data_IF_175872604295
#
_entry.id   IF_175872604295
#
_cell.length_a   1.000
_cell.length_b   1.000
_cell.length_c   1.000
_cell.angle_alpha   90.00
_cell.angle_beta   90.00
_cell.angle_gamma   90.00
#
_symmetry.space_group_name_H-M   'P 1'
#
loop_
_entity.id
_entity.type
_entity.pdbx_description
1 polymer ?
#
# COMPACT_ATOMS: atom_id res chain seq x y z
N UNK A 1 -12.24 16.97 -30.03
CA UNK A 1 -12.18 15.65 -30.06
C UNK A 1 -12.37 14.59 -28.84
N UNK A 2 -12.99 14.04 -28.41
CA UNK A 2 -12.87 13.42 -27.21
C UNK A 2 -12.35 12.45 -27.29
N UNK A 3 -10.87 12.38 -26.80
CA UNK A 3 -10.24 11.11 -26.42
C UNK A 3 -10.49 10.37 -25.27
N UNK A 4 -10.44 8.95 -25.61
CA UNK A 4 -10.92 8.30 -24.15
C UNK A 4 -9.60 8.05 -23.83
N UNK A 5 -9.56 8.81 -22.54
CA UNK A 5 -8.13 7.91 -21.94
C UNK A 5 -8.39 6.64 -21.39
N UNK A 6 -6.95 5.93 -21.43
CA UNK A 6 -6.40 4.66 -21.36
C UNK A 6 -5.53 4.90 -19.94
N UNK A 7 -5.74 3.57 -19.13
CA UNK A 7 -4.78 3.64 -17.88
C UNK A 7 -3.61 2.28 -18.17
N UNK A 8 -2.62 2.58 -17.49
CA UNK A 8 -1.91 1.54 -17.46
C UNK A 8 -1.29 1.45 -15.73
N UNK A 9 -1.75 -0.38 -15.48
CA UNK A 9 -0.57 -0.40 -14.52
C UNK A 9 0.46 -0.38 -14.80
N UNK A 10 1.40 -0.74 -13.74
CA UNK A 10 2.57 -1.40 -13.89
C UNK A 10 3.42 -1.80 -12.62
N UNK A 11 3.81 -2.95 -12.50
CA UNK A 11 4.82 -3.61 -11.13
C UNK A 11 5.84 -3.96 -11.36
N UNK A 12 6.96 -3.12 -10.87
CA UNK A 12 8.84 -3.25 -10.70
C UNK A 12 8.87 -4.35 -9.57
N UNK A 13 8.85 -5.69 -10.50
CA UNK A 13 9.28 -6.61 -9.20
C UNK A 13 11.12 -6.55 -8.78
N UNK A 14 11.62 -6.28 -7.84
CA UNK A 14 13.04 -6.41 -7.70
C UNK A 14 13.47 -7.54 -7.84
N UNK A 15 13.82 -7.98 -8.52
CA UNK A 15 14.43 -9.24 -9.03
C UNK A 15 15.81 -9.45 -7.92
N UNK A 16 15.14 -10.69 -7.08
CA UNK A 16 16.21 -11.13 -6.38
C UNK A 16 16.80 -12.67 -7.43
N UNK A 17 17.77 -12.71 -7.91
CA UNK A 17 18.17 -13.78 -8.32
C UNK A 17 18.52 -15.11 -7.58
N UNK A 18 17.62 -15.87 -8.80
CA UNK A 18 17.28 -17.19 -7.77
C UNK A 18 17.19 -18.25 -9.28
N UNK A 19 18.32 -18.50 -9.76
CA UNK A 19 17.94 -19.86 -10.36
C UNK A 19 17.23 -21.10 -10.49
N UNK A 20 16.89 -21.47 -11.26
CA UNK A 20 16.32 -22.85 -11.62
C UNK A 20 15.88 -22.81 -12.89
N UNK A 21 15.99 -24.35 -13.59
CA UNK A 21 16.24 -24.61 -14.71
C UNK A 21 15.03 -25.18 -15.32
N UNK A 22 14.94 -24.64 -17.17
CA UNK A 22 14.38 -25.23 -17.58
C UNK A 22 12.84 -26.51 -17.40
N UNK A 23 11.68 -26.07 -18.81
CA UNK A 23 10.88 -27.13 -18.86
C UNK A 23 9.97 -25.85 -19.97
N UNK A 24 10.21 -26.11 -21.25
CA UNK A 24 9.22 -26.19 -22.37
C UNK A 24 7.89 -27.17 -22.28
N UNK A 25 6.69 -26.60 -21.73
CA UNK A 25 5.85 -27.59 -23.19
C UNK A 25 4.34 -26.41 -23.40
N UNK A 26 4.03 -26.38 -24.61
CA UNK A 26 2.99 -25.35 -25.48
C UNK A 26 1.64 -26.21 -24.82
N UNK A 27 0.72 -25.43 -24.70
CA UNK A 27 -0.99 -25.93 -25.08
C UNK A 27 -1.66 -24.60 -25.08
N UNK A 28 -2.13 -24.45 -26.41
CA UNK A 28 -3.15 -23.52 -26.49
C UNK A 28 -4.09 -23.84 -25.32
N UNK A 29 -4.77 -22.73 -25.13
CA UNK A 29 -6.28 -22.70 -24.35
C UNK A 29 -7.02 -21.41 -24.97
N UNK A 30 -7.70 -21.64 -25.80
CA UNK A 30 -9.10 -21.25 -26.01
C UNK A 30 -9.42 -19.54 -25.40
N UNK A 31 -9.25 -18.39 -25.68
CA UNK A 31 -9.15 -17.21 -24.33
C UNK A 31 -10.99 -16.89 -25.10
N UNK A 32 -12.04 -17.32 -23.90
CA UNK A 32 -13.67 -17.08 -24.17
C UNK A 32 -13.38 -15.77 -23.25
N UNK A 33 -13.54 -14.56 -23.81
CA UNK A 33 -13.80 -13.42 -23.04
C UNK A 33 -14.69 -13.43 -22.74
N UNK A 34 -14.99 -13.77 -21.30
CA UNK A 34 -15.82 -13.09 -20.30
C UNK A 34 -15.85 -11.81 -19.96
N UNK A 35 -16.71 -10.82 -20.69
CA UNK A 35 -16.94 -9.06 -20.75
C UNK A 35 -17.86 -9.22 -18.96
N UNK A 36 -16.82 -9.68 -18.22
CA UNK A 36 -17.42 -9.21 -16.62
C UNK A 36 -17.89 -7.34 -17.09
N UNK A 37 -19.14 -7.04 -17.19
CA UNK A 37 -19.78 -6.09 -16.91
C UNK A 37 -19.13 -5.44 -15.57
N UNK A 38 -18.55 -3.97 -15.32
CA UNK A 38 -17.95 -3.39 -14.77
C UNK A 38 -19.18 -2.92 -13.91
N UNK A 39 -19.19 -3.61 -12.28
CA UNK A 39 -20.24 -3.46 -11.37
C UNK A 39 -20.31 -2.29 -10.85
N UNK A 40 -21.56 -1.45 -10.64
CA UNK A 40 -21.67 -0.08 -10.46
C UNK A 40 -21.52 -0.26 -8.94
N UNK A 41 -20.43 0.16 -8.49
CA UNK A 41 -19.84 0.40 -7.44
C UNK A 41 -20.54 1.91 -6.87
N UNK A 42 -21.23 1.71 -5.82
CA UNK A 42 -21.52 2.59 -5.08
C UNK A 42 -20.33 3.76 -4.82
N UNK A 43 -20.08 4.63 -5.15
CA UNK A 43 -19.19 6.13 -4.46
C UNK A 43 -19.84 6.54 -3.30
N UNK A 44 -18.95 6.41 -2.30
CA UNK A 44 -18.94 7.01 -0.81
C UNK A 44 -18.01 7.42 -0.34
N UNK A 45 -18.15 8.79 -0.33
CA UNK A 45 -17.23 10.04 0.47
C UNK A 45 -16.93 9.77 1.69
N UNK A 46 -15.55 9.25 2.22
CA UNK A 46 -15.37 8.60 3.50
C UNK A 46 -15.33 10.50 4.24
N UNK A 47 -15.67 10.46 5.56
CA UNK A 47 -15.91 11.72 5.99
C UNK A 47 -13.87 11.55 6.91
N UNK A 48 -13.16 12.42 6.72
CA UNK A 48 -11.54 12.36 7.29
C UNK A 48 -11.00 13.48 7.70
N UNK A 49 -10.03 13.10 8.53
CA UNK A 49 -9.63 14.80 9.25
C UNK A 49 -8.79 15.56 7.82
N UNK A 50 -8.80 16.42 8.68
CA UNK A 50 -7.76 17.49 7.69
C UNK A 50 -6.27 16.82 7.96
N UNK A 51 -5.73 16.89 6.93
CA UNK A 51 -4.18 16.22 6.69
C UNK A 51 -3.55 17.55 6.75
N UNK A 52 -2.56 17.18 7.36
CA UNK A 52 -0.91 17.97 7.85
C UNK A 52 0.64 18.18 6.84
N UNK A 53 0.20 17.54 5.72
CA UNK A 53 0.53 17.59 4.42
C UNK A 53 0.45 17.90 3.08
N UNK A 54 1.21 17.50 2.29
CA UNK A 54 0.86 17.55 0.76
C UNK A 54 0.77 16.35 0.07
N UNK A 55 -0.14 15.90 -0.48
CA UNK A 55 -0.53 14.69 -1.01
C UNK A 55 -0.77 15.07 -2.41
N UNK A 56 -1.62 16.26 -2.69
CA UNK A 56 -2.05 16.53 -4.42
C UNK A 56 -1.14 17.34 -4.89
N UNK A 57 -1.10 17.29 -5.65
CA UNK A 57 0.16 18.04 -6.36
C UNK A 57 -0.28 18.23 -7.91
N UNK A 58 -1.55 19.43 -8.19
CA UNK A 58 -2.47 19.43 -9.07
C UNK A 58 -1.43 21.00 -9.96
N UNK A 59 -0.44 20.49 -10.73
CA UNK A 59 0.36 20.97 -11.62
C UNK A 59 -0.46 21.56 -12.73
N UNK A 60 -1.57 20.15 -13.56
CA UNK A 60 -2.60 20.85 -14.67
C UNK A 60 -3.45 22.01 -14.12
N UNK A 61 -4.20 22.64 -13.09
CA UNK A 61 -4.77 23.39 -12.42
C UNK A 61 -6.14 22.56 -12.97
N UNK A 62 -6.42 21.48 -12.31
CA UNK A 62 -8.00 20.67 -12.46
C UNK A 62 -8.70 20.98 -11.65
N UNK A 63 -8.10 20.85 -10.58
CA UNK A 63 -9.10 20.99 -8.99
C UNK A 63 -9.30 22.10 -8.62
N UNK A 64 -10.59 22.76 -8.27
CA UNK A 64 -10.88 23.25 -7.06
C UNK A 64 -9.89 23.51 -5.93
N UNK A 65 -10.05 24.95 -4.72
CA UNK A 65 -9.42 24.66 -3.49
C UNK A 65 -10.20 23.69 -2.91
N UNK A 66 -11.79 23.63 -2.75
CA UNK A 66 -12.29 22.41 -1.88
C UNK A 66 -12.03 21.23 -2.53
N UNK A 67 -11.56 21.07 -3.35
CA UNK A 67 -11.97 19.65 -4.54
C UNK A 67 -10.30 18.89 -4.06
N UNK A 68 -9.40 19.96 -4.12
CA UNK A 68 -7.98 19.81 -3.55
C UNK A 68 -7.87 19.71 -2.06
N UNK A 69 -8.63 20.38 -1.36
CA UNK A 69 -8.07 19.97 0.12
C UNK A 69 -9.14 18.71 0.20
N UNK A 70 -10.38 18.48 -0.69
CA UNK A 70 -10.73 17.01 0.05
C UNK A 70 -10.12 16.01 -0.61
N UNK A 71 -9.64 15.68 -1.42
CA UNK A 71 -8.66 15.07 -1.96
C UNK A 71 -7.66 14.88 -1.30
N UNK A 72 -6.68 15.53 -0.99
CA UNK A 72 -5.39 15.92 0.03
C UNK A 72 -5.97 15.16 1.22
N UNK A 73 -7.08 15.74 1.91
CA UNK A 73 -7.43 15.39 3.24
C UNK A 73 -7.60 13.79 2.91
N UNK A 74 -8.04 13.04 2.29
CA UNK A 74 -8.20 11.64 2.32
C UNK A 74 -7.14 11.04 1.55
N UNK A 75 -6.38 11.00 0.80
CA UNK A 75 -4.34 11.11 0.83
C UNK A 75 -4.00 10.47 2.04
N UNK A 76 -4.33 12.02 2.71
CA UNK A 76 -3.44 12.07 4.42
C UNK A 76 -4.09 10.80 4.96
N UNK A 77 -5.54 10.58 5.07
CA UNK A 77 -6.09 9.76 6.24
C UNK A 77 -5.52 8.16 5.57
N UNK A 78 -5.44 7.56 4.29
CA UNK A 78 -4.54 6.78 4.03
C UNK A 78 -3.08 6.54 4.15
N UNK A 79 -2.35 8.05 4.52
CA UNK A 79 -1.14 7.93 4.39
C UNK A 79 -1.10 7.86 6.20
N UNK A 80 -2.06 8.71 7.14
CA UNK A 80 -2.16 8.21 8.45
C UNK A 80 -2.11 6.48 8.83
N UNK A 81 -3.29 6.23 8.35
CA UNK A 81 -4.35 5.30 8.81
C UNK A 81 -3.63 4.01 8.42
N UNK A 82 -3.72 4.19 6.93
CA UNK A 82 -3.30 2.72 6.14
C UNK A 82 -1.61 2.61 6.09
N UNK A 83 -0.92 3.54 6.25
CA UNK A 83 0.84 3.65 6.70
C UNK A 83 0.87 3.32 4.83
N UNK A 84 0.35 3.75 3.86
CA UNK A 84 0.58 3.44 2.54
C UNK A 84 0.85 5.20 1.96
N UNK A 85 2.31 5.66 1.51
CA UNK A 85 2.69 6.26 1.15
C UNK A 85 2.18 6.80 -0.65
N UNK A 86 0.88 7.60 -0.39
CA UNK A 86 -0.23 7.90 -1.79
C UNK A 86 0.24 9.33 -2.07
N UNK A 87 -0.05 9.46 -3.44
CA UNK A 87 -0.07 11.16 -4.21
C UNK A 87 -0.77 10.94 -5.13
N UNK A 88 -1.18 12.18 -5.87
CA UNK A 88 -1.83 12.72 -6.68
C UNK A 88 -0.87 13.45 -7.54
N UNK A 89 -0.77 13.12 -8.91
CA UNK A 89 0.09 14.44 -9.88
C UNK A 89 -0.57 14.40 -10.91
N UNK A 90 -0.66 16.11 -11.17
CA UNK A 90 -1.65 15.96 -12.13
C UNK A 90 -0.66 16.60 -12.88
N UNK A 91 -0.87 16.89 -14.77
CA UNK A 91 0.15 17.56 -15.15
C UNK A 91 0.23 17.88 -16.72
N UNK A 92 0.18 18.36 -17.03
CA UNK A 92 0.11 18.83 -18.70
C UNK A 92 1.18 18.82 -19.51
N UNK A 93 2.08 18.18 -19.50
CA UNK A 93 3.41 17.64 -19.98
C UNK A 93 4.14 16.45 -19.15
N UNK A 94 4.40 15.96 -19.61
CA UNK A 94 5.36 14.21 -19.35
C UNK A 94 6.84 14.60 -19.31
N UNK A 95 7.42 15.52 -19.63
CA UNK A 95 8.79 15.83 -20.50
C UNK A 95 9.12 14.83 -21.36
N UNK A 96 8.35 14.58 -22.31
CA UNK A 96 8.87 13.16 -23.05
C UNK A 96 8.84 12.16 -22.62
N UNK A 97 8.58 11.65 -21.27
CA UNK A 97 8.48 10.16 -20.74
C UNK A 97 7.21 9.96 -21.21
N UNK A 98 7.26 8.27 -20.96
CA UNK A 98 5.90 7.68 -20.70
C UNK A 98 5.33 8.00 -18.98
N UNK A 99 4.04 7.74 -19.34
CA UNK A 99 3.26 7.78 -18.15
C UNK A 99 3.77 7.05 -16.54
N UNK A 100 4.20 5.78 -17.17
CA UNK A 100 4.96 5.01 -16.01
C UNK A 100 6.16 5.65 -15.47
N UNK A 101 6.76 5.70 -16.50
CA UNK A 101 7.99 6.58 -15.63
C UNK A 101 8.11 7.56 -15.35
N UNK A 102 7.12 8.49 -15.44
CA UNK A 102 7.14 9.63 -15.25
C UNK A 102 6.43 9.62 -13.64
N UNK A 103 5.20 8.72 -13.41
CA UNK A 103 4.82 7.88 -12.23
C UNK A 103 5.72 7.62 -10.88
N UNK A 104 7.22 6.79 -11.81
CA UNK A 104 8.05 6.20 -10.82
C UNK A 104 8.79 7.81 -10.11
N UNK A 105 8.99 8.45 -11.40
CA UNK A 105 10.50 9.39 -11.23
C UNK A 105 10.01 10.21 -9.75
N UNK A 106 7.77 10.64 -10.38
CA UNK A 106 6.94 11.41 -9.02
C UNK A 106 6.97 10.65 -7.76
N UNK A 107 7.33 9.36 -7.36
CA UNK A 107 7.43 8.77 -6.17
C UNK A 107 8.44 8.61 -5.58
N UNK A 108 9.54 8.65 -6.57
CA UNK A 108 11.12 8.16 -6.27
C UNK A 108 11.43 9.86 -5.70
N UNK A 109 10.66 10.61 -6.16
CA UNK A 109 11.16 12.71 -5.94
C UNK A 109 10.17 13.18 -4.26
N UNK A 110 8.74 12.62 -4.23
CA UNK A 110 7.91 12.79 -3.16
C UNK A 110 8.05 11.60 -1.55
N UNK A 111 8.73 10.49 -2.05
CA UNK A 111 8.80 9.60 -0.85
C UNK A 111 9.90 8.51 -0.81
N UNK A 112 11.30 9.22 -1.82
CA UNK A 112 12.33 8.91 -2.05
C UNK A 112 12.08 7.14 -2.44
N UNK A 113 11.17 6.65 -2.99
CA UNK A 113 11.06 5.42 -3.49
C UNK A 113 10.87 4.62 -1.73
N UNK A 114 10.91 5.11 -1.22
CA UNK A 114 10.80 4.10 -0.11
C UNK A 114 8.48 3.50 0.30
N UNK A 115 8.86 2.51 1.41
CA UNK A 115 7.25 2.21 1.81
C UNK A 115 6.39 2.15 0.54
N UNK A 116 5.77 1.07 1.26
CA UNK A 116 4.13 0.69 0.20
C UNK A 116 3.53 2.30 -0.28
N UNK A 117 3.40 1.85 -1.21
CA UNK A 117 2.82 3.05 -2.28
C UNK A 117 2.02 3.30 -3.03
N UNK A 118 0.77 4.02 -3.28
CA UNK A 118 -0.35 4.24 -4.36
C UNK A 118 -0.12 5.62 -4.93
N UNK A 119 0.74 5.84 -6.22
CA UNK A 119 0.61 6.76 -6.70
C UNK A 119 -0.41 7.08 -8.01
N UNK A 120 -1.07 7.96 -7.93
CA UNK A 120 -1.72 8.29 -9.51
C UNK A 120 -1.21 9.52 -10.51
N UNK A 121 -1.15 9.54 -11.59
CA UNK A 121 -0.57 10.49 -12.57
C UNK A 121 -1.93 10.65 -13.14
N UNK A 122 -2.70 11.79 -13.53
CA UNK A 122 -3.18 12.49 -14.24
C UNK A 122 -2.53 13.22 -15.86
N UNK A 123 -2.89 13.00 -16.72
CA UNK A 123 -2.01 13.90 -17.51
C UNK A 123 -2.68 14.33 -18.74
N UNK A 124 -2.65 15.39 -19.08
CA UNK A 124 -3.53 15.51 -20.82
C UNK A 124 -2.55 15.87 -21.96
N UNK A 125 -0.95 15.42 -21.65
CA UNK A 125 0.17 14.94 -22.17
C UNK A 125 -0.45 14.47 -23.48
N UNK A 126 -0.46 12.80 -23.07
CA UNK A 126 -1.00 11.65 -23.40
C UNK A 126 -2.58 11.66 -23.20
N UNK A 127 -3.44 10.49 -23.80
CA UNK A 127 -3.92 10.08 -23.57
C UNK A 127 -4.19 8.87 -22.68
N UNK A 128 -3.38 8.74 -21.22
CA UNK A 128 -2.96 7.60 -20.93
C UNK A 128 -2.73 7.95 -19.64
N UNK A 129 -3.44 7.86 -18.48
CA UNK A 129 -2.56 8.34 -16.96
C UNK A 129 -2.85 7.16 -16.49
N UNK A 130 -1.90 7.15 -15.35
CA UNK A 130 -1.19 5.78 -14.49
C UNK A 130 -1.20 5.62 -13.48
N UNK A 131 -1.47 4.60 -12.69
CA UNK A 131 -1.25 4.24 -11.08
C UNK A 131 0.34 3.45 -11.05
N UNK A 132 0.63 3.67 -9.89
CA UNK A 132 2.32 2.96 -9.81
C UNK A 132 1.84 2.88 -8.53
N UNK A 133 2.29 1.13 -8.24
CA UNK A 133 2.12 0.62 -7.03
C UNK A 133 3.53 0.01 -6.42
N UNK A 134 3.46 -0.24 -5.29
CA UNK A 134 4.73 -0.50 -4.84
C UNK A 134 4.14 -1.28 -2.87
N UNK A 135 5.18 -2.07 -2.90
CA UNK A 135 4.56 -2.89 -1.57
C UNK A 135 3.05 -3.61 -0.88
N UNK A 136 2.85 -2.91 0.09
CA UNK A 136 1.57 -3.71 0.39
C UNK A 136 0.08 -3.21 -0.59
N UNK A 137 0.15 -2.29 -1.22
CA UNK A 137 -0.52 -1.70 -2.61
C UNK A 137 -0.36 -3.04 -4.13
N UNK A 138 0.69 -3.15 -4.23
CA UNK A 138 1.06 -4.08 -5.10
C UNK A 138 0.65 -5.36 -4.57
N UNK A 139 0.43 -5.95 -3.91
CA UNK A 139 0.46 -7.22 -3.26
C UNK A 139 -1.38 -7.59 -3.15
N UNK A 140 -2.07 -5.69 -2.18
CA UNK A 140 -3.50 -6.36 -2.25
C UNK A 140 -4.43 -5.73 -2.99
N UNK A 141 -4.22 -4.57 -4.01
CA UNK A 141 -4.79 -4.04 -5.14
C UNK A 141 -4.40 -5.21 -6.15
N UNK A 142 -5.64 -5.89 -6.31
CA UNK A 142 -5.76 -6.93 -7.68
C UNK A 142 -6.16 -6.24 -9.13
N UNK A 143 -5.87 -6.38 -9.82
CA UNK A 143 -5.93 -5.97 -11.73
C UNK A 143 -7.33 -5.67 -11.68
N UNK A 144 -7.98 -6.60 -10.86
CA UNK A 144 -9.76 -6.51 -11.22
C UNK A 144 -10.27 -5.24 -10.66
N UNK A 145 -9.23 -5.21 -9.42
CA UNK A 145 -9.95 -3.54 -8.46
C UNK A 145 -9.74 -2.58 -8.95
N UNK A 146 -8.11 -2.46 -9.72
CA UNK A 146 -8.08 -1.16 -10.34
C UNK A 146 -8.75 -0.97 -11.91
N UNK A 147 -8.80 -2.00 -12.36
CA UNK A 147 -9.56 -1.58 -13.93
C UNK A 147 -10.98 -1.41 -13.08
N UNK A 148 -11.33 -1.79 -12.26
CA UNK A 148 -12.69 -1.01 -12.06
C UNK A 148 -12.91 0.45 -11.64
N UNK A 149 -11.94 0.46 -10.51
CA UNK A 149 -11.74 1.94 -10.24
C UNK A 149 -11.19 3.05 -11.41
N UNK A 150 -10.49 2.60 -12.62
CA UNK A 150 -9.89 3.03 -13.16
C UNK A 150 -11.19 3.20 -14.09
N UNK A 151 -12.14 2.37 -14.68
CA UNK A 151 -13.01 2.38 -15.53
C UNK A 151 -13.78 3.68 -14.85
N UNK A 152 -14.35 3.62 -13.71
CA UNK A 152 -15.47 4.60 -13.12
C UNK A 152 -14.31 6.01 -12.76
N UNK A 153 -13.10 5.89 -12.51
CA UNK A 153 -12.52 7.10 -12.55
C UNK A 153 -12.49 8.17 -13.74
N UNK A 154 -11.94 7.17 -15.24
CA UNK A 154 -12.32 7.97 -16.59
C UNK A 154 -13.74 8.34 -16.82
N UNK A 155 -14.91 7.73 -16.49
CA UNK A 155 -16.43 8.18 -16.60
C UNK A 155 -16.30 9.47 -15.53
N UNK A 156 -15.80 9.75 -14.66
CA UNK A 156 -15.86 11.01 -13.83
C UNK A 156 -15.04 12.09 -14.33
N UNK A 157 -13.68 11.76 -14.48
CA UNK A 157 -12.91 13.09 -15.33
C UNK A 157 -13.19 12.84 -16.43
N UNK A 158 -13.98 12.20 -17.71
CA UNK A 158 -14.65 12.11 -19.18
C UNK A 158 -15.48 13.51 -18.41
N UNK A 159 -16.71 13.30 -17.66
CA UNK A 159 -17.46 13.77 -17.06
C UNK A 159 -17.40 15.37 -16.55
N UNK A 160 -15.82 15.85 -16.48
CA UNK A 160 -15.49 17.10 -15.60
C UNK A 160 -15.10 17.08 -14.14
N UNK A 161 -15.69 15.95 -13.56
CA UNK A 161 -15.64 15.96 -12.11
C UNK A 161 -14.32 14.89 -12.02
N UNK A 162 -13.64 15.86 -11.42
CA UNK A 162 -11.57 15.19 -11.37
C UNK A 162 -11.72 14.73 -9.92
N UNK A 163 -12.44 15.29 -8.80
CA UNK A 163 -12.77 14.99 -7.38
C UNK A 163 -12.73 13.98 -7.66
N UNK A 164 -13.93 13.33 -8.27
CA UNK A 164 -14.66 12.10 -8.11
C UNK A 164 -13.80 10.90 -8.72
N UNK A 165 -13.18 11.42 -9.47
CA UNK A 165 -11.99 10.02 -10.19
C UNK A 165 -10.97 10.02 -9.38
N UNK A 166 -10.48 11.42 -9.17
CA UNK A 166 -9.18 11.16 -8.15
C UNK A 166 -9.40 10.12 -6.94
N UNK A 167 -10.96 10.70 -6.65
CA UNK A 167 -11.19 9.59 -5.13
C UNK A 167 -11.59 8.34 -5.37
N UNK A 168 -12.02 7.81 -6.73
CA UNK A 168 -12.07 6.76 -7.36
C UNK A 168 -10.87 5.91 -7.12
N UNK A 169 -9.86 6.45 -7.40
CA UNK A 169 -8.89 5.54 -7.64
C UNK A 169 -7.77 5.92 -6.35
N UNK A 170 -7.88 6.82 -5.38
CA UNK A 170 -7.76 6.89 -3.90
C UNK A 170 -8.31 5.75 -3.10
N UNK A 171 -9.25 5.58 -3.47
CA UNK A 171 -10.00 4.29 -2.90
C UNK A 171 -9.40 2.89 -3.03
N UNK A 172 -8.62 2.71 -3.90
CA UNK A 172 -7.39 1.43 -3.71
C UNK A 172 -7.20 1.12 -2.88
N UNK A 173 -6.34 2.29 -2.27
CA UNK A 173 -5.72 2.59 -0.96
C UNK A 173 -6.43 1.72 -0.23
N UNK A 174 -7.79 1.67 0.32
CA UNK A 174 -8.49 1.22 1.43
C UNK A 174 -8.69 -0.61 1.08
N UNK A 175 -8.51 -0.95 0.18
CA UNK A 175 -8.02 -2.49 -0.06
C UNK A 175 -6.75 -3.03 0.80
N UNK A 176 -5.82 -2.24 1.05
CA UNK A 176 -4.68 -2.65 1.63
C UNK A 176 -5.12 -2.99 3.38
N UNK A 177 -4.43 -3.86 3.69
CA UNK A 177 -4.40 -4.53 5.57
C UNK A 177 -3.77 -3.16 6.47
N UNK A 178 -4.91 -3.24 7.30
CA UNK A 178 -5.03 -2.22 8.54
C UNK A 178 -3.19 -1.75 9.49
N UNK A 179 -3.43 -3.43 9.53
CA UNK A 179 -2.32 -4.02 10.68
C UNK A 179 -1.27 -4.74 9.98
N UNK A 180 -1.16 -4.84 8.78
CA UNK A 180 -0.18 -5.21 8.12
C UNK A 180 0.87 -3.95 7.04
N UNK A 181 1.67 -3.77 7.00
CA UNK A 181 2.55 -2.91 6.17
C UNK A 181 3.50 -3.36 5.64
N UNK A 182 3.85 -4.27 4.29
CA UNK A 182 4.66 -4.56 3.97
C UNK A 182 5.40 -4.46 2.99
N UNK A 183 6.68 -3.59 3.20
CA UNK A 183 7.04 -2.56 2.01
C UNK A 183 8.02 -3.30 1.40
N UNK A 184 8.20 -4.98 2.00
CA UNK A 184 9.35 -5.70 0.80
C UNK A 184 8.76 -6.58 0.30
N UNK A 185 7.03 -7.17 0.41
CA UNK A 185 6.58 -7.73 -0.34
C UNK A 185 7.17 -9.14 -0.12
N UNK A 186 7.38 -9.51 1.09
CA UNK A 186 7.97 -10.96 1.82
C UNK A 186 7.13 -11.64 2.27
N UNK A 187 6.14 -11.08 2.16
CA UNK A 187 4.05 -12.06 2.39
C UNK A 187 3.32 -11.84 1.17
N UNK A 188 2.76 -13.17 1.21
CA UNK A 188 1.55 -13.05 0.06
C UNK A 188 0.53 -12.51 0.37
N UNK A 189 -0.08 -12.37 -0.26
CA UNK A 189 -1.71 -11.82 0.15
C UNK A 189 -2.44 -12.59 1.23
N UNK A 190 -2.45 -13.81 0.77
CA UNK A 190 -3.45 -14.67 2.00
C UNK A 190 -2.45 -15.31 3.47
N UNK A 191 -0.96 -14.44 3.67
CA UNK A 191 -0.37 -15.03 4.60
C UNK A 191 -0.61 -13.02 4.96
N UNK A 192 -0.51 -12.01 4.46
CA UNK A 192 -1.13 -10.77 4.49
C UNK A 192 -2.14 -10.51 5.78
N UNK A 193 -3.25 -11.21 4.86
CA UNK A 193 -4.84 -11.41 5.13
C UNK A 193 -5.07 -11.84 6.78
N UNK A 194 -4.38 -13.22 6.49
CA UNK A 194 -4.25 -14.07 7.40
C UNK A 194 -3.42 -13.49 8.68
N UNK A 195 -2.62 -12.47 8.70
CA UNK A 195 -2.01 -11.79 10.18
C UNK A 195 -2.87 -10.62 10.11
N UNK A 196 -3.02 -9.46 9.34
CA UNK A 196 -4.05 -8.86 9.23
C UNK A 196 -5.28 -9.06 10.28
N UNK A 197 -5.82 -10.06 10.01
CA UNK A 197 -6.77 -10.49 11.19
C UNK A 197 -6.56 -11.15 12.26
N UNK A 198 -5.37 -11.80 12.35
CA UNK A 198 -4.97 -12.02 13.84
C UNK A 198 -4.35 -10.96 14.49
N UNK A 199 -3.73 -9.91 13.86
CA UNK A 199 -3.65 -8.61 14.45
C UNK A 199 -4.67 -8.12 15.02
N UNK A 200 -5.94 -7.52 14.13
CA UNK A 200 -7.17 -7.28 14.42
C UNK A 200 -7.79 -7.84 15.61
N UNK A 201 -7.74 -9.00 15.93
CA UNK A 201 -8.11 -9.76 16.88
C UNK A 201 -7.36 -9.23 18.37
N UNK A 202 -6.44 -8.93 18.25
CA UNK A 202 -5.48 -8.83 19.94
C UNK A 202 -6.37 -7.85 20.41
N UNK A 203 -6.72 -7.70 21.89
CA UNK A 203 -6.51 -6.17 22.49
C UNK A 203 -6.03 -5.22 22.45
N UNK A 204 -4.59 -5.48 22.39
CA UNK A 204 -3.85 -3.78 21.67
C UNK A 204 -4.32 -3.92 20.74
N UNK A 205 -3.96 -2.33 20.05
CA UNK A 205 -3.81 -2.58 18.53
C UNK A 205 -2.01 -2.55 18.42
N UNK A 206 -2.44 -3.36 17.27
CA UNK A 206 -1.04 -3.47 16.85
C UNK A 206 -0.49 -3.56 15.57
N UNK A 207 0.55 -2.87 14.99
CA UNK A 207 0.58 -2.71 13.55
C UNK A 207 2.02 -3.47 13.09
N UNK A 208 2.30 -3.95 12.32
CA UNK A 208 3.53 -4.77 11.53
C UNK A 208 3.74 -3.99 10.53
N UNK A 209 5.09 -3.48 10.47
CA UNK A 209 5.69 -2.97 9.42
C UNK A 209 7.11 -4.13 9.23
N UNK A 210 7.16 -4.97 7.89
CA UNK A 210 7.81 -5.21 7.28
C UNK A 210 8.63 -4.32 6.29
N UNK A 211 9.75 -4.34 6.48
CA UNK A 211 10.63 -3.03 5.96
C UNK A 211 12.12 -3.43 5.55
N UNK A 212 12.85 -3.20 4.82
CA UNK A 212 14.09 -3.28 4.59
C UNK A 212 14.48 -1.91 4.58
N UNK A 213 15.69 -1.33 6.04
CA UNK A 213 15.91 -0.38 6.24
C UNK A 213 17.96 -0.15 5.79
N UNK A 214 17.67 0.17 4.65
CA UNK A 214 19.19 0.42 4.34
C UNK A 214 20.02 1.79 4.40
N UNK A 215 19.35 2.29 4.99
CA UNK A 215 19.63 3.97 5.33
C UNK A 215 20.76 4.06 6.74
N UNK A 216 21.04 5.73 6.83
CA UNK A 216 21.48 5.50 7.61
C UNK A 216 20.63 5.43 9.50
N UNK A 217 19.50 5.86 9.19
CA UNK A 217 18.59 6.16 10.19
C UNK A 217 18.79 4.74 10.52
N UNK A 218 18.46 4.52 12.45
CA UNK A 218 18.10 3.52 13.19
C UNK A 218 16.39 2.97 12.61
N UNK A 219 16.62 1.92 13.20
CA UNK A 219 15.53 1.09 13.05
C UNK A 219 14.47 1.78 13.95
N UNK A 220 14.93 1.82 15.14
CA UNK A 220 14.21 2.48 15.95
C UNK A 220 13.60 3.62 15.86
N UNK A 221 14.49 4.67 14.86
CA UNK A 221 14.08 5.96 14.17
C UNK A 221 12.98 6.03 13.12
N UNK A 222 13.05 5.03 12.56
CA UNK A 222 12.01 4.26 11.66
C UNK A 222 10.87 4.15 11.81
N UNK A 223 11.09 3.09 12.84
CA UNK A 223 10.00 2.57 13.46
C UNK A 223 9.03 4.05 14.62
N UNK A 224 9.74 4.82 15.03
CA UNK A 224 9.11 5.46 15.80
C UNK A 224 8.48 6.75 14.73
N UNK A 225 8.87 6.55 13.92
CA UNK A 225 8.25 7.90 12.45
C UNK A 225 7.12 7.21 12.20
N UNK A 226 6.71 6.12 12.02
CA UNK A 226 5.71 5.24 11.44
C UNK A 226 4.63 4.98 12.28
N UNK A 227 4.96 4.91 13.57
CA UNK A 227 4.32 4.92 14.85
C UNK A 227 3.24 6.33 15.51
N UNK A 228 4.24 7.18 15.19
CA UNK A 228 3.41 8.71 14.83
C UNK A 228 2.46 8.93 14.23
N UNK A 229 3.03 8.24 12.82
CA UNK A 229 1.86 8.67 11.85
C UNK A 229 0.43 8.06 12.16
N UNK A 230 0.82 6.45 12.49
CA UNK A 230 -0.55 5.70 12.88
C UNK A 230 -1.14 5.81 14.26
N UNK A 231 -0.37 6.29 15.39
CA UNK A 231 -0.77 6.44 16.63
C UNK A 231 -1.43 7.80 17.40
N UNK A 232 -1.68 8.42 16.55
CA UNK A 232 -1.57 10.16 16.74
C UNK A 232 -2.45 9.90 18.35
N UNK A 233 -3.20 9.36 18.71
CA UNK A 233 -3.19 9.65 20.70
C UNK A 233 -2.10 8.80 21.30
N UNK A 234 -1.45 8.20 20.72
CA UNK A 234 -0.41 7.54 21.71
C UNK A 234 -0.63 6.03 22.14
N UNK A 235 -1.63 5.60 21.93
CA UNK A 235 -1.69 4.28 22.01
C UNK A 235 -1.29 3.16 20.94
N UNK A 236 -1.00 2.18 21.12
CA UNK A 236 -1.17 1.12 20.17
C UNK A 236 0.81 0.58 20.54
N UNK A 237 0.37 -0.61 19.85
CA UNK A 237 2.08 -1.52 19.76
C UNK A 237 2.79 -1.07 18.10
N UNK A 238 3.64 -0.90 17.42
CA UNK A 238 4.32 -0.71 16.25
C UNK A 238 5.12 -1.90 16.29
N UNK A 239 5.26 -3.15 15.66
CA UNK A 239 6.24 -3.75 15.26
C UNK A 239 7.23 -3.68 14.06
N UNK A 240 8.55 -3.85 13.88
CA UNK A 240 9.33 -3.74 12.75
C UNK A 240 10.07 -5.37 12.43
N UNK A 241 9.30 -5.51 11.30
CA UNK A 241 10.38 -6.94 10.98
C UNK A 241 11.29 -6.37 10.10
N UNK A 242 12.28 -5.79 10.16
CA UNK A 242 13.39 -5.59 9.04
C UNK A 242 14.24 -6.82 8.55
N UNK A 243 13.96 -6.92 6.76
CA UNK A 243 14.62 -7.93 6.14
C UNK A 243 15.51 -7.90 5.73
N UNK A 244 16.66 -6.37 6.06
CA UNK A 244 17.66 -6.21 6.11
C UNK A 244 18.65 -6.80 7.09
N UNK A 245 18.53 -6.29 8.78
CA UNK A 245 19.35 -6.98 9.29
C UNK A 245 18.76 -7.82 9.75
N UNK A 246 17.50 -8.27 9.44
CA UNK A 246 16.93 -9.55 10.08
C UNK A 246 16.56 -9.75 11.29
N UNK A 247 15.88 -8.44 11.93
CA UNK A 247 15.78 -7.79 13.10
C UNK A 247 14.42 -7.67 13.69
N UNK A 248 13.43 -8.10 14.66
CA UNK A 248 12.25 -8.32 15.07
C UNK A 248 12.78 -6.67 16.49
N UNK A 249 11.75 -5.53 16.18
CA UNK A 249 11.64 -4.49 17.38
C UNK A 249 10.50 -4.21 17.49
N UNK A 250 9.92 -3.68 18.55
CA UNK A 250 8.91 -3.20 18.92
C UNK A 250 8.81 -1.25 19.57
N UNK A 251 7.52 -0.85 19.32
CA UNK A 251 8.10 0.63 19.89
C UNK A 251 6.40 0.95 20.13
N UNK A 252 6.16 1.07 21.50
CA UNK A 252 4.70 1.46 22.07
C UNK A 252 5.15 2.68 22.89
N UNK A 253 4.31 3.63 23.39
CA UNK A 253 4.38 4.70 24.18
C UNK A 253 4.03 4.57 25.50
N UNK A 254 3.17 2.84 26.17
CA UNK A 254 3.13 2.73 27.03
C UNK A 254 3.92 1.79 26.99
N UNK A 255 3.69 0.93 28.19
CA UNK A 255 4.59 0.16 29.17
C UNK A 255 3.92 -1.10 28.40
N UNK A 256 4.83 -2.36 27.60
CA UNK A 256 4.49 -3.51 27.00
C UNK A 256 4.47 -4.69 28.38
N UNK A 257 3.88 -5.21 28.43
CA UNK A 257 3.79 -6.73 29.26
C UNK A 257 4.95 -7.38 29.18
N UNK A 258 5.29 -7.79 29.86
CA UNK A 258 6.14 -9.12 30.48
C UNK A 258 6.67 -9.97 29.38
N UNK A 259 5.43 -10.46 29.05
CA UNK A 259 4.58 -11.37 28.56
C UNK A 259 5.26 -11.32 27.14
N UNK A 260 4.68 -9.91 26.29
CA UNK A 260 4.71 -9.32 24.76
C UNK A 260 6.09 -9.58 24.77
N UNK A 261 7.63 -8.93 25.90
CA UNK A 261 8.60 -8.55 26.39
C UNK A 261 9.25 -10.22 25.63
N UNK A 262 8.98 -10.83 26.52
CA UNK A 262 9.27 -12.39 26.36
C UNK A 262 9.11 -12.86 24.71
N UNK A 263 8.42 -12.67 24.44
CA UNK A 263 7.77 -13.16 22.77
C UNK A 263 8.88 -12.27 21.75
N UNK A 264 8.89 -11.46 22.45
CA UNK A 264 9.32 -10.24 20.95
C UNK A 264 10.96 -11.11 20.68
N UNK A 265 11.42 -11.32 22.15
CA UNK A 265 12.61 -11.90 22.05
C UNK A 265 12.85 -13.45 21.23
N UNK A 266 11.92 -14.04 21.79
CA UNK A 266 11.62 -14.98 20.63
C UNK A 266 11.33 -14.93 19.30
N UNK A 267 10.58 -13.76 18.87
CA UNK A 267 10.06 -13.63 17.22
C UNK A 267 11.26 -13.28 16.68
N UNK A 268 12.15 -12.57 17.67
CA UNK A 268 13.51 -12.03 16.87
C UNK A 268 14.63 -13.01 16.48
N UNK A 269 14.64 -14.12 17.31
CA UNK A 269 15.17 -15.78 17.07
C UNK A 269 14.41 -16.15 15.56
N UNK A 270 13.14 -15.88 15.07
CA UNK A 270 12.79 -16.53 14.07
C UNK A 270 12.78 -15.69 12.58
N UNK A 271 12.85 -14.27 13.27
CA UNK A 271 13.43 -13.29 12.07
C UNK A 271 14.37 -13.33 11.61
N UNK A 272 15.69 -13.73 12.67
CA UNK A 272 16.94 -13.94 12.31
C UNK A 272 17.30 -15.38 11.43
N UNK A 273 16.31 -16.30 11.31
CA UNK A 273 16.08 -17.59 10.19
C UNK A 273 15.24 -17.27 8.66
N UNK A 274 15.19 -15.76 8.74
CA UNK A 274 13.69 -15.22 7.86
C UNK A 274 12.68 -15.74 8.30
N UNK A 275 12.30 -16.76 9.24
CA UNK A 275 10.98 -16.80 9.86
C UNK A 275 9.74 -15.69 10.09
N UNK A 276 9.15 -14.94 9.11
CA UNK A 276 8.58 -13.47 9.67
C UNK A 276 7.27 -14.05 9.99
N UNK A 277 6.63 -14.89 9.26
CA UNK A 277 5.26 -15.54 9.62
C UNK A 277 5.74 -15.70 11.01
N UNK A 278 6.17 -16.80 10.93
CA UNK A 278 6.56 -17.32 12.55
C UNK A 278 6.90 -16.32 13.60
N UNK A 279 7.70 -15.49 13.45
CA UNK A 279 7.71 -13.87 14.13
C UNK A 279 6.94 -13.90 14.91
N UNK A 280 5.91 -13.29 13.88
CA UNK A 280 4.37 -12.14 14.13
C UNK A 280 3.39 -13.37 14.80
N UNK A 281 3.75 -14.52 14.38
CA UNK A 281 2.64 -15.84 15.00
C UNK A 281 2.99 -15.97 16.64
N UNK A 282 4.13 -15.94 16.63
CA UNK A 282 5.01 -15.57 18.69
C UNK A 282 4.27 -14.36 19.03
N UNK A 283 4.52 -13.09 18.41
CA UNK A 283 3.61 -12.24 18.96
C UNK A 283 2.54 -12.67 19.80
N UNK A 284 1.45 -12.98 18.56
CA UNK A 284 -0.02 -12.64 18.43
C UNK A 284 -0.45 -13.95 19.39
N UNK A 285 0.50 -15.17 19.59
CA UNK A 285 0.25 -16.04 20.64
C UNK A 285 0.32 -15.95 21.96
N UNK A 286 1.07 -14.67 22.15
CA UNK A 286 1.47 -14.01 23.61
C UNK A 286 0.25 -13.04 24.09
N UNK A 287 -0.19 -12.53 23.04
CA UNK A 287 -1.67 -11.53 23.13
C UNK A 287 -2.49 -12.42 23.49
N UNK A 288 -2.98 -12.99 22.16
CA UNK A 288 -4.65 -13.61 22.04
C UNK A 288 -4.58 -14.91 22.47
N UNK A 289 -3.27 -16.03 22.84
CA UNK A 289 -3.00 -17.03 22.89
C UNK A 289 -3.73 -18.04 21.45
N UNK A 290 -3.97 -16.98 20.14
CA UNK A 290 -3.90 -17.91 19.21
C UNK A 290 -3.20 -17.61 18.03
N UNK A 291 -3.16 -18.53 17.44
CA UNK A 291 -2.02 -18.40 16.00
C UNK A 291 -2.66 -18.02 14.45
N UNK A 292 -2.12 -16.94 13.58
CA UNK A 292 -2.94 -16.85 12.50
C UNK A 292 -2.50 -17.86 11.56
N UNK A 293 -3.65 -18.57 10.80
CA UNK A 293 -3.27 -19.89 9.53
C UNK A 293 -3.58 -19.28 8.61
N UNK A 294 -2.66 -19.68 7.46
CA UNK A 294 -3.25 -19.24 6.24
C UNK A 294 -4.48 -20.42 5.74
N UNK A 295 -5.53 -19.80 5.43
CA UNK A 295 -6.43 -20.88 4.88
C UNK A 295 -6.32 -20.46 3.28
N UNK A 296 -5.59 -21.47 2.60
CA UNK A 296 -5.65 -21.54 1.07
C UNK A 296 -7.14 -21.30 0.56
N UNK A 297 -7.15 -20.16 0.00
CA UNK A 297 -8.13 -19.63 -0.66
C UNK A 297 -8.05 -20.68 -2.08
N UNK A 298 -8.65 -21.25 -2.52
CA UNK A 298 -8.94 -22.87 -3.86
C UNK A 298 -9.07 -21.76 -4.87
#
# INVERSE_FOLDING_TARGET
MIFLKKFISFTIAVLSLGLFLCGCASKNGSDDGSKTEATSQPFTERQVDTAEGTFIFDNAGLLSADDLKACNDYAGWLYSYKLINTAVVTTNDLGGKSPSDFALEQYNKIYEGKGSGLLVVINNDTNEDSIWRTGSCLSDISQTSEDNAVYWATKEIVGGSYRRGIMRLLQLGELCTDHVVDNTQVFSYDVMTSLDKALASCKSDITLLASRNGSSISNEDVLKSYYKRKYKNGEGIMLMADTNTKTMIAYSEEKTSAKFNQALIEANKLTAKNDYFGAVNKIVESLDGKTASVEKTE
#
